data_IF_163704687038
#
_entry.id   IF_163704687038
#
_cell.length_a   1.000
_cell.length_b   1.000
_cell.length_c   1.000
_cell.angle_alpha   90.00
_cell.angle_beta   90.00
_cell.angle_gamma   90.00
#
_symmetry.space_group_name_H-M   'P 1'
#
loop_
_entity.id
_entity.type
_entity.pdbx_description
1 polymer ?
#
# COMPACT_ATOMS: atom_id res chain seq x y z
N UNK A 1 18.05 -6.83 4.16
CA UNK A 1 16.49 -6.65 4.84
C UNK A 1 15.97 -5.28 5.22
N UNK A 2 15.09 -5.06 4.40
CA UNK A 2 14.54 -3.36 4.36
C UNK A 2 12.98 -3.42 5.30
N UNK A 3 13.24 -3.31 6.19
CA UNK A 3 12.04 -2.64 6.96
C UNK A 3 11.23 -1.10 6.71
N UNK A 4 10.49 -1.10 6.04
CA UNK A 4 10.08 0.11 5.67
C UNK A 4 8.71 -0.05 6.61
N UNK A 5 8.16 0.34 7.59
CA UNK A 5 7.18 0.85 8.17
C UNK A 5 6.50 2.37 7.53
N UNK A 6 4.58 2.11 6.90
CA UNK A 6 3.93 3.22 6.97
C UNK A 6 4.52 4.35 5.69
N UNK A 7 5.86 3.63 4.60
CA UNK A 7 6.12 4.68 3.77
C UNK A 7 5.66 4.86 2.61
N UNK A 8 4.97 3.80 2.07
CA UNK A 8 4.99 2.62 0.57
C UNK A 8 3.75 3.92 0.59
N UNK A 9 2.36 4.49 1.13
CA UNK A 9 1.53 5.00 1.21
C UNK A 9 1.76 6.34 0.97
N UNK A 10 2.35 6.98 1.52
CA UNK A 10 3.31 8.40 1.32
C UNK A 10 3.91 9.10 -0.52
N UNK A 11 4.35 7.84 -0.61
CA UNK A 11 5.27 7.58 -2.19
C UNK A 11 4.46 8.49 -3.24
N UNK A 12 5.18 9.56 -4.21
CA UNK A 12 4.11 10.15 -4.73
C UNK A 12 4.28 9.37 -6.49
N UNK A 13 5.51 8.38 -6.68
CA UNK A 13 5.73 7.22 -7.15
C UNK A 13 5.70 5.60 -6.72
N UNK A 14 4.62 5.34 -6.37
CA UNK A 14 4.95 3.83 -5.39
C UNK A 14 6.04 2.96 -6.38
N UNK A 15 5.17 2.58 -7.87
CA UNK A 15 6.27 1.95 -8.69
C UNK A 15 7.33 2.44 -8.75
N UNK A 16 8.01 3.69 -9.08
CA UNK A 16 9.57 3.69 -9.05
C UNK A 16 10.36 3.34 -7.85
N UNK A 17 9.75 3.50 -6.39
CA UNK A 17 10.13 3.22 -4.91
C UNK A 17 10.11 1.48 -4.87
N UNK A 18 9.00 0.98 -5.44
CA UNK A 18 9.22 -0.37 -5.48
C UNK A 18 10.15 -1.17 -6.34
N UNK A 19 10.22 -0.62 -7.01
CA UNK A 19 11.60 -0.66 -8.49
C UNK A 19 13.02 -0.26 -7.67
N UNK A 20 12.75 0.57 -7.34
CA UNK A 20 14.45 1.09 -6.43
C UNK A 20 14.50 0.18 -5.15
N UNK A 21 13.46 -0.49 -4.35
CA UNK A 21 13.51 -1.61 -3.49
C UNK A 21 14.60 -2.60 -4.06
N UNK A 22 13.60 -2.98 -5.10
CA UNK A 22 13.73 -4.83 -5.80
C UNK A 22 15.41 -4.37 -6.21
N UNK A 23 16.12 -3.15 -6.41
CA UNK A 23 17.54 -3.53 -7.63
C UNK A 23 18.36 -2.67 -5.99
N UNK A 24 17.82 -2.87 -4.88
CA UNK A 24 19.02 -2.68 -3.80
C UNK A 24 19.00 -4.00 -3.13
N UNK A 25 17.88 -4.55 -3.14
CA UNK A 25 17.84 -6.18 -2.36
C UNK A 25 18.96 -7.10 -3.14
N UNK A 26 19.62 -8.17 -2.68
CA UNK A 26 20.30 -9.15 -2.95
C UNK A 26 19.41 -10.25 -4.00
N UNK A 27 19.86 -10.89 -4.70
CA UNK A 27 19.31 -12.51 -5.15
C UNK A 27 18.62 -12.92 -4.02
N UNK A 28 17.65 -13.55 -3.62
CA UNK A 28 17.21 -14.10 -2.18
C UNK A 28 16.55 -13.21 -1.01
N UNK A 29 17.30 -12.03 -1.41
CA UNK A 29 16.26 -11.22 -0.77
C UNK A 29 15.18 -10.62 -0.51
N UNK A 30 14.42 -10.38 0.68
CA UNK A 30 12.95 -10.61 0.63
C UNK A 30 12.39 -8.55 0.84
N UNK A 31 11.54 -8.47 1.11
CA UNK A 31 10.64 -7.07 1.03
C UNK A 31 10.24 -7.43 1.76
N UNK A 32 9.62 -6.87 2.95
CA UNK A 32 8.17 -6.74 3.92
C UNK A 32 7.52 -5.29 4.11
N UNK A 33 6.71 -4.90 4.41
CA UNK A 33 5.91 -3.36 4.09
C UNK A 33 4.85 -3.96 4.97
N UNK A 34 4.20 -2.39 5.29
CA UNK A 34 2.76 -2.54 5.80
C UNK A 34 2.61 -1.23 5.23
N UNK A 35 0.98 -0.87 5.11
CA UNK A 35 0.69 0.42 4.26
C UNK A 35 -0.79 0.86 4.99
N UNK A 36 -1.14 1.83 5.02
CA UNK A 36 -2.78 1.72 4.90
C UNK A 36 -3.55 1.54 3.48
N UNK A 37 -4.58 0.82 3.70
CA UNK A 37 -5.49 0.58 2.87
C UNK A 37 -6.96 1.38 2.71
N UNK A 38 -7.89 1.27 1.32
CA UNK A 38 -8.51 2.02 0.68
C UNK A 38 -9.54 2.00 2.56
N UNK A 39 -10.11 1.48 3.11
CA UNK A 39 -10.98 1.95 3.91
C UNK A 39 -10.90 2.63 5.47
N UNK A 40 -9.31 2.72 5.48
CA UNK A 40 -9.22 3.98 6.19
C UNK A 40 -9.79 5.37 6.67
N UNK A 41 -10.07 5.37 7.35
CA UNK A 41 -10.96 6.39 7.86
C UNK A 41 -12.27 6.75 6.65
N UNK A 42 -12.56 5.37 6.18
CA UNK A 42 -13.98 5.95 5.44
C UNK A 42 -15.59 6.50 6.14
N UNK A 43 -15.24 6.45 7.34
CA UNK A 43 -16.38 6.93 8.52
C UNK A 43 -16.11 8.54 8.06
N UNK A 44 -15.14 9.11 8.34
CA UNK A 44 -14.38 10.59 8.15
C UNK A 44 -15.02 10.78 7.06
N UNK A 45 -14.28 10.27 5.88
CA UNK A 45 -14.41 10.39 4.14
C UNK A 45 -16.10 10.29 3.98
N UNK A 46 -16.79 9.62 4.27
CA UNK A 46 -18.56 9.74 4.48
C UNK A 46 -18.77 10.75 4.76
N UNK A 47 -18.70 11.77 6.34
CA UNK A 47 -18.75 12.37 6.83
C UNK A 47 -18.50 14.05 5.70
N UNK A 48 -17.45 14.17 4.64
CA UNK A 48 -16.86 15.19 4.31
C UNK A 48 -17.71 15.22 2.77
N UNK A 49 -18.35 13.69 2.81
CA UNK A 49 -19.22 14.09 1.31
C UNK A 49 -20.38 14.22 1.38
N UNK A 50 -21.01 13.72 2.41
CA UNK A 50 -22.44 14.19 2.91
C UNK A 50 -22.60 15.68 3.17
N UNK A 51 -21.43 16.37 4.02
CA UNK A 51 -21.70 17.87 4.00
C UNK A 51 -21.26 18.73 2.67
N UNK A 52 -20.88 17.54 1.86
CA UNK A 52 -20.16 18.88 0.53
C UNK A 52 -18.99 19.41 1.04
N UNK A 53 -18.13 18.89 1.81
CA UNK A 53 -16.80 19.07 2.11
C UNK A 53 -15.49 18.93 1.45
N UNK A 54 -14.52 19.71 0.72
CA UNK A 54 -13.00 19.07 0.39
C UNK A 54 -12.52 17.60 0.98
N UNK A 55 -11.90 16.94 -0.09
CA UNK A 55 -11.68 15.44 0.80
C UNK A 55 -11.03 15.63 1.97
N UNK A 56 -11.32 14.85 3.06
CA UNK A 56 -10.51 14.25 4.26
C UNK A 56 -9.31 13.99 4.61
N UNK A 57 -9.13 13.13 3.20
CA UNK A 57 -7.53 12.39 3.11
C UNK A 57 -7.67 12.23 1.63
N UNK A 58 -6.28 11.53 1.62
CA UNK A 58 -5.64 11.02 -0.02
C UNK A 58 -6.52 9.53 -0.06
N UNK A 59 -6.82 8.90 -1.17
CA UNK A 59 -7.20 7.59 -1.20
C UNK A 59 -5.84 7.19 -1.15
N UNK A 60 -6.23 5.75 -0.28
CA UNK A 60 -5.24 4.60 -0.21
C UNK A 60 -5.44 3.63 -1.30
N UNK A 61 -4.05 3.20 -1.50
CA UNK A 61 -4.04 2.03 -3.07
C UNK A 61 -4.99 0.59 -2.71
N UNK A 62 -5.53 -0.28 -2.82
CA UNK A 62 -5.89 -1.37 -2.91
C UNK A 62 -4.69 -2.30 -2.95
N UNK A 63 -5.13 -3.19 -1.79
CA UNK A 63 -4.32 -4.80 -1.40
C UNK A 63 -4.04 -5.52 -3.10
N UNK A 64 -4.46 -5.65 -4.00
CA UNK A 64 -4.33 -6.53 -5.16
C UNK A 64 -3.54 -5.19 -5.96
N UNK A 65 -3.74 -4.03 -5.97
CA UNK A 65 -2.93 -3.12 -6.79
C UNK A 65 -0.88 -3.40 -6.51
N UNK A 66 -1.10 -3.20 -4.89
CA UNK A 66 0.02 -3.33 -4.42
C UNK A 66 0.87 -4.74 -4.74
N UNK A 67 0.01 -5.66 -4.84
CA UNK A 67 0.38 -6.88 -5.24
C UNK A 67 0.89 -6.88 -6.93
N UNK A 68 0.24 -6.07 -7.72
CA UNK A 68 0.61 -5.76 -9.28
C UNK A 68 1.91 -5.40 -9.18
N UNK A 69 2.33 -3.97 -8.45
CA UNK A 69 3.05 -3.33 -8.34
C UNK A 69 4.36 -4.15 -8.22
N UNK A 70 4.18 -5.05 -7.09
CA UNK A 70 5.28 -6.38 -6.89
C UNK A 70 5.89 -6.84 -8.00
N UNK A 71 4.96 -7.55 -8.70
CA UNK A 71 4.91 -8.47 -9.36
C UNK A 71 5.57 -7.72 -10.97
N UNK A 72 5.36 -6.40 -11.46
CA UNK A 72 5.88 -5.37 -12.24
C UNK A 72 7.08 -5.06 -11.88
N UNK A 73 7.36 -4.79 -10.96
CA UNK A 73 8.58 -4.27 -10.50
C UNK A 73 9.70 -5.90 -10.30
N UNK A 74 9.49 -7.29 -10.25
CA UNK A 74 10.34 -8.04 -10.46
C UNK A 74 10.24 -9.09 -9.58
N UNK A 75 9.52 -9.04 -8.47
CA UNK A 75 9.13 -9.80 -7.34
C UNK A 75 8.82 -10.86 -7.73
N UNK A 76 8.65 -12.06 -7.07
CA UNK A 76 8.28 -13.11 -6.85
C UNK A 76 7.40 -13.44 -5.53
N UNK A 77 6.43 -13.99 -5.79
CA UNK A 77 5.29 -14.65 -4.82
C UNK A 77 5.41 -13.95 -3.82
N UNK A 78 4.26 -12.42 -4.19
CA UNK A 78 4.23 -11.96 -3.37
C UNK A 78 2.83 -12.15 -2.47
N UNK A 79 3.09 -12.27 -1.08
CA UNK A 79 2.10 -12.41 -0.21
C UNK A 79 1.08 -11.52 0.27
N UNK A 80 0.08 -10.94 0.05
CA UNK A 80 -1.04 -9.81 0.71
C UNK A 80 -2.04 -10.14 1.61
N UNK A 81 -1.92 -9.51 2.53
CA UNK A 81 -3.13 -9.34 3.94
C UNK A 81 -2.98 -8.32 4.20
N UNK A 82 -4.74 -8.16 5.18
CA UNK A 82 -5.37 -6.87 5.30
C UNK A 82 -5.77 -7.14 6.94
N UNK A 83 -5.87 -6.23 7.56
CA UNK A 83 -6.85 -6.12 8.83
C UNK A 83 -7.43 -4.82 8.82
N UNK A 84 -8.80 -4.94 9.32
CA UNK A 84 -9.29 -3.36 9.85
C UNK A 84 -9.45 -3.56 11.13
N UNK A 85 -8.91 -2.49 11.74
CA UNK A 85 -9.12 -2.25 13.00
C UNK A 85 -9.73 -1.02 13.35
N UNK A 86 -10.58 -0.97 14.73
CA UNK A 86 -11.61 0.12 14.62
C UNK A 86 -10.88 1.16 16.09
N UNK A 87 -10.55 2.09 15.75
CA UNK A 87 -10.24 3.31 16.69
C UNK A 87 -11.40 3.66 17.67
N UNK A 88 -11.19 3.94 18.66
CA UNK A 88 -12.51 4.67 19.38
C UNK A 88 -11.69 5.77 20.24
N UNK A 89 -12.94 6.77 19.91
CA UNK A 89 -12.51 8.20 20.83
C UNK A 89 -13.49 8.82 21.68
N UNK A 90 -12.77 9.18 22.58
CA UNK A 90 -14.16 9.67 23.96
C UNK A 90 -14.31 11.21 23.60
N UNK A 91 -13.79 11.50 22.44
CA UNK A 91 -14.58 12.43 22.17
C UNK A 91 -13.76 13.34 20.83
N UNK A 92 -14.69 14.22 20.19
CA UNK A 92 -13.89 14.42 18.36
C UNK A 92 -12.97 15.51 18.94
N UNK A 93 -12.26 16.54 20.10
CA UNK A 93 -11.06 16.98 20.33
C UNK A 93 -10.42 15.73 20.27
N UNK A 94 -10.09 15.05 21.06
CA UNK A 94 -9.28 13.82 20.88
C UNK A 94 -8.99 12.89 19.35
N UNK A 95 -10.34 12.50 18.86
CA UNK A 95 -10.44 12.49 17.43
C UNK A 95 -8.72 12.85 16.53
N UNK A 96 -9.86 14.37 16.60
CA UNK A 96 -8.62 15.32 15.89
C UNK A 96 -7.47 15.65 16.06
N UNK A 97 -6.89 15.48 17.53
CA UNK A 97 -5.75 15.32 18.08
C UNK A 97 -5.05 14.54 17.17
N UNK A 98 -5.78 12.94 17.19
CA UNK A 98 -4.88 11.86 17.37
C UNK A 98 -4.85 11.76 15.70
N UNK A 99 -5.63 11.90 15.01
CA UNK A 99 -5.54 12.12 13.46
C UNK A 99 -4.13 12.84 12.90
N UNK A 100 -4.24 14.44 13.71
CA UNK A 100 -2.89 15.62 13.62
C UNK A 100 -1.37 14.49 13.67
N UNK A 101 -1.45 13.98 14.69
CA UNK A 101 -0.38 13.34 14.96
C UNK A 101 -0.01 12.07 13.63
N UNK A 102 -0.35 11.49 13.10
CA UNK A 102 -0.89 10.83 12.53
C UNK A 102 -0.30 11.19 10.87
N UNK A 103 -0.51 12.84 10.68
CA UNK A 103 0.33 13.15 9.51
C UNK A 103 -0.98 14.54 9.32
N UNK A 104 -0.52 14.97 7.95
CA UNK A 104 -1.38 16.10 7.28
C UNK A 104 -2.02 15.23 6.20
N UNK A 105 -3.31 16.33 5.68
CA UNK A 105 -4.13 15.89 4.49
C UNK A 105 -3.22 16.16 3.01
N UNK A 106 -2.70 15.42 2.80
CA UNK A 106 -1.77 15.57 1.04
C UNK A 106 -2.83 15.82 0.19
N UNK A 107 -4.08 15.24 -0.25
CA UNK A 107 -4.74 15.39 -1.23
C UNK A 107 -4.79 16.93 -1.95
N UNK A 108 -4.96 16.77 -3.44
CA UNK A 108 -4.57 17.75 -3.90
C UNK A 108 -6.09 18.51 -3.82
N UNK A 109 -6.94 18.41 -3.56
CA UNK A 109 -8.26 19.28 -3.80
C UNK A 109 -8.61 19.19 -2.12
N UNK A 110 -8.08 19.54 -1.00
CA UNK A 110 -8.07 18.97 0.03
C UNK A 110 -8.33 20.91 -0.02
N UNK A 111 -8.91 21.23 1.16
CA UNK A 111 -9.49 22.46 1.95
C UNK A 111 -8.04 23.77 1.65
N UNK A 112 -8.38 24.66 0.58
CA UNK A 112 -6.99 25.47 0.29
C UNK A 112 -6.31 26.42 1.58
N UNK A 113 -7.06 26.66 2.47
CA UNK A 113 -7.34 27.68 3.34
C UNK A 113 -7.04 27.36 4.73
N UNK A 114 -7.04 28.04 5.89
CA UNK A 114 -7.06 27.66 7.29
C UNK A 114 -8.29 28.13 7.29
N UNK A 115 -9.20 27.23 8.44
CA UNK A 115 -10.32 27.04 8.47
C UNK A 115 -10.31 28.04 10.18
N UNK A 116 -11.57 28.64 10.20
CA UNK A 116 -11.63 29.23 11.15
C UNK A 116 -12.36 28.37 12.61
N UNK A 117 -12.70 29.12 14.13
CA UNK A 117 -13.42 28.31 14.78
C UNK A 117 -14.63 27.72 14.40
N UNK A 118 -15.72 28.16 14.09
CA UNK A 118 -17.19 28.27 13.51
C UNK A 118 -16.80 26.78 12.55
N UNK A 119 -15.84 26.49 12.07
CA UNK A 119 -15.48 25.52 10.89
C UNK A 119 -15.26 24.29 12.23
N UNK A 120 -14.47 24.51 12.69
CA UNK A 120 -13.93 23.47 13.46
C UNK A 120 -14.90 23.10 14.59
N UNK A 121 -15.86 24.32 14.74
CA UNK A 121 -17.43 23.71 15.99
C UNK A 121 -18.17 22.71 15.42
N UNK A 122 -18.83 23.26 13.93
CA UNK A 122 -19.27 22.54 13.26
C UNK A 122 -18.88 21.05 13.04
N UNK A 123 -17.28 21.10 13.00
CA UNK A 123 -16.61 19.56 12.61
C UNK A 123 -17.13 18.46 13.86
N UNK A 124 -17.13 19.37 15.24
CA UNK A 124 -16.96 18.10 16.06
C UNK A 124 -18.04 18.16 16.53
N UNK A 125 -19.42 18.67 16.17
CA UNK A 125 -20.31 18.58 16.21
C UNK A 125 -21.04 17.57 15.68
N UNK A 126 -20.97 17.37 13.99
CA UNK A 126 -21.02 16.59 13.11
C UNK A 126 -20.31 15.11 13.59
N UNK A 127 -18.99 15.30 14.03
CA UNK A 127 -18.16 13.96 13.98
C UNK A 127 -18.84 13.42 15.43
N UNK A 128 -19.63 13.97 16.78
CA UNK A 128 -20.03 13.52 17.30
C UNK A 128 -21.64 12.71 16.95
N UNK A 129 -22.19 13.30 16.37
CA UNK A 129 -23.40 12.81 15.43
C UNK A 129 -23.24 11.78 14.59
N UNK A 130 -22.36 11.42 14.15
CA UNK A 130 -22.00 10.70 12.84
C UNK A 130 -21.71 9.56 13.32
N UNK A 131 -20.35 9.62 14.07
CA UNK A 131 -18.76 8.38 14.09
C UNK A 131 -19.42 8.09 15.50
N UNK A 132 -20.26 8.34 16.65
CA UNK A 132 -21.03 7.96 17.48
C UNK A 132 -21.20 6.29 17.42
N UNK A 133 -20.78 5.16 18.02
CA UNK A 133 -20.67 3.76 17.73
C UNK A 133 -21.33 3.03 18.95
N UNK A 134 -23.01 2.63 18.91
CA UNK A 134 -23.68 2.03 20.17
C UNK A 134 -22.88 0.76 20.82
N UNK A 135 -22.21 -0.08 19.27
CA UNK A 135 -21.76 -0.87 19.96
C UNK A 135 -20.17 -0.78 20.78
N UNK A 136 -19.71 0.51 20.96
CA UNK A 136 -18.53 1.09 21.36
C UNK A 136 -19.22 1.82 22.37
N UNK A 137 -20.22 2.04 23.46
CA UNK A 137 -20.71 2.86 24.39
C UNK A 137 -20.41 4.18 23.66
N UNK A 138 -21.37 4.46 22.54
CA UNK A 138 -21.23 5.63 22.05
C UNK A 138 -20.10 6.40 22.10
N UNK A 139 -18.96 5.92 21.95
CA UNK A 139 -17.63 6.18 21.51
C UNK A 139 -17.30 6.80 20.02
N UNK A 140 -16.44 7.85 19.86
CA UNK A 140 -16.76 7.55 17.91
C UNK A 140 -15.81 6.65 17.91
N UNK A 141 -16.24 6.32 16.76
CA UNK A 141 -15.26 4.61 15.82
C UNK A 141 -14.61 5.70 14.82
N UNK A 142 -13.59 5.37 14.25
CA UNK A 142 -12.69 5.11 13.45
C UNK A 142 -12.02 4.30 12.72
N UNK A 143 -12.37 3.27 11.40
CA UNK A 143 -11.56 2.53 10.85
C UNK A 143 -10.35 2.27 10.42
N UNK A 144 -9.74 1.79 10.69
CA UNK A 144 -8.65 1.51 9.60
C UNK A 144 -7.90 0.30 8.97
N UNK A 145 -8.00 -0.26 7.84
CA UNK A 145 -7.07 -0.91 7.41
C UNK A 145 -5.67 -1.21 6.85
N UNK A 146 -5.10 -1.63 7.44
CA UNK A 146 -3.67 -2.28 7.31
C UNK A 146 -3.54 -3.22 6.32
N UNK A 147 -2.25 -2.67 4.78
CA UNK A 147 -2.28 -4.08 4.38
C UNK A 147 -0.47 -4.16 4.52
N UNK A 148 -0.50 -5.51 4.49
CA UNK A 148 0.92 -6.40 4.96
C UNK A 148 1.17 -6.83 3.57
N UNK A 149 2.09 -6.68 3.15
CA UNK A 149 2.76 -7.10 2.26
C UNK A 149 4.31 -7.86 2.35
N UNK A 150 4.73 -9.22 1.12
CA UNK A 150 6.06 -9.33 1.45
C UNK A 150 6.05 -10.29 0.29
N UNK A 151 7.12 -9.82 -0.28
CA UNK A 151 7.79 -11.00 -1.61
C UNK A 151 9.63 -10.82 -1.52
N UNK A 152 9.60 -11.87 -2.77
CA UNK A 152 11.43 -12.25 -2.69
C UNK A 152 11.69 -12.11 -4.25
N UNK A 153 13.00 -11.23 -4.01
CA UNK A 153 13.82 -10.96 -5.33
C UNK A 153 14.46 -12.30 -5.58
N UNK A 154 13.95 -13.14 -6.91
CA UNK A 154 14.43 -14.59 -7.35
C UNK A 154 15.46 -13.81 -8.23
N UNK A 155 16.21 -15.10 -8.63
CA UNK A 155 17.23 -15.33 -9.22
C UNK A 155 17.15 -14.65 -10.78
N UNK A 156 17.38 -14.12 -11.54
CA UNK A 156 17.50 -13.74 -12.63
C UNK A 156 17.16 -14.65 -13.53
N UNK A 157 15.52 -15.08 -14.45
CA UNK A 157 15.40 -15.96 -14.72
C UNK A 157 16.11 -15.65 -16.04
N UNK A 158 16.68 -16.52 -16.51
CA UNK A 158 17.00 -17.21 -18.08
C UNK A 158 16.34 -16.87 -19.37
N UNK A 159 16.34 -16.13 -19.77
CA UNK A 159 15.46 -15.92 -21.35
C UNK A 159 15.99 -17.14 -21.68
N UNK A 160 14.29 -17.71 -21.99
CA UNK A 160 14.27 -18.92 -22.54
C UNK A 160 14.05 -18.10 -24.37
N UNK A 161 14.99 -18.48 -24.84
CA UNK A 161 14.91 -17.93 -26.61
C UNK A 161 13.59 -18.59 -26.71
N UNK A 162 12.68 -18.12 -27.54
CA UNK A 162 11.40 -18.70 -28.06
C UNK A 162 11.76 -19.69 -29.32
N UNK A 163 12.93 -19.73 -29.95
CA UNK A 163 13.15 -20.84 -30.92
C UNK A 163 15.04 -20.93 -30.49
N UNK A 164 15.15 -22.61 -30.04
CA UNK A 164 16.08 -23.12 -29.78
C UNK A 164 16.58 -23.88 -31.09
N UNK A 165 16.87 -23.13 -32.10
CA UNK A 165 17.36 -23.37 -33.46
C UNK A 165 18.72 -24.34 -33.17
N UNK A 166 18.82 -25.52 -32.52
CA UNK A 166 20.22 -25.82 -32.74
C UNK A 166 20.91 -26.24 -34.10
N UNK A 167 21.89 -25.46 -34.76
CA UNK A 167 22.31 -25.79 -35.97
C UNK A 167 22.50 -27.26 -36.46
N UNK A 168 22.63 -27.64 -37.46
CA UNK A 168 23.23 -29.14 -37.97
C UNK A 168 24.62 -29.35 -37.78
N UNK A 169 25.37 -28.38 -37.60
CA UNK A 169 26.67 -28.37 -37.33
C UNK A 169 27.17 -28.64 -35.73
N UNK A 170 25.86 -28.22 -35.17
CA UNK A 170 26.62 -27.87 -33.51
C UNK A 170 25.96 -29.31 -33.27
N UNK A 171 25.18 -29.87 -33.32
CA UNK A 171 23.95 -30.91 -33.41
C UNK A 171 25.32 -32.36 -33.87
N UNK A 172 25.65 -32.32 -35.02
CA UNK A 172 27.51 -33.06 -35.47
C UNK A 172 28.58 -32.75 -34.68
N UNK A 173 28.83 -32.12 -33.85
CA UNK A 173 29.84 -31.71 -33.40
C UNK A 173 29.23 -32.20 -31.74
N UNK A 174 28.30 -32.18 -31.60
CA UNK A 174 27.86 -33.16 -30.01
C UNK A 174 27.71 -34.31 -30.02
N UNK A 175 27.64 -35.00 -31.06
CA UNK A 175 27.38 -36.54 -31.39
C UNK A 175 28.71 -36.66 -31.53
N UNK A 176 29.95 -36.07 -32.71
CA UNK A 176 31.04 -36.60 -32.52
C UNK A 176 31.94 -36.82 -30.90
N UNK A 177 31.71 -35.38 -30.00
CA UNK A 177 32.19 -35.85 -28.85
C UNK A 177 31.45 -36.67 -27.89
N UNK A 178 30.49 -37.32 -27.95
CA UNK A 178 29.21 -38.08 -27.16
C UNK A 178 30.10 -39.94 -27.42
N UNK A 179 30.69 -39.93 -28.92
CA UNK A 179 31.37 -41.42 -29.32
C UNK A 179 32.66 -41.44 -28.82
N UNK A 180 33.32 -40.66 -28.09
CA UNK A 180 34.69 -41.26 -27.47
C UNK A 180 34.81 -41.44 -26.01
N UNK A 181 34.00 -41.67 -25.22
CA UNK A 181 33.98 -42.08 -23.56
C UNK A 181 33.38 -43.65 -23.98
N UNK A 182 34.27 -44.43 -24.80
CA UNK A 182 33.55 -46.01 -24.24
C UNK A 182 35.35 -46.88 -24.18
#
# INVERSE_FOLDING_TARGET
DVYKRQALHMAADPQDLIGRWHRALAVDGYLMFSCLGPDTLRELHGVYAALGWPPAGHAFTDMHDWGDMLVHAGFAEPVMDMERITLTFATPERLVQELRELGVNLHPDRFPSLRGRRWRDKLYEVLSERLADPGQNGQLALTFEIIYGHAFKPAPRVRVSSSSAVSLQDMRAMLRKGGTEN
#
